data_IF_516553512450
#
_entry.id   IF_516553512450
#
_cell.length_a   1.000
_cell.length_b   1.000
_cell.length_c   1.000
_cell.angle_alpha   90.00
_cell.angle_beta   90.00
_cell.angle_gamma   90.00
#
_symmetry.space_group_name_H-M   'P 1'
#
loop_
_entity.id
_entity.type
_entity.pdbx_description
1 polymer ?
#
# COMPACT_ATOMS: atom_id res chain seq x y z
N UNK A 1 -0.50 -17.10 19.57
CA UNK A 1 -0.61 -18.26 18.63
C UNK A 1 -1.95 -19.23 19.25
N UNK A 2 -2.73 -18.81 18.14
CA UNK A 2 -3.92 -19.34 17.67
C UNK A 2 -4.37 -20.74 17.57
N UNK A 3 -5.03 -21.43 18.68
CA UNK A 3 -5.03 -22.73 19.41
C UNK A 3 -5.83 -23.21 18.37
N UNK A 4 -6.85 -22.41 17.81
CA UNK A 4 -8.09 -22.81 16.81
C UNK A 4 -6.49 -23.43 15.66
N UNK A 5 -5.94 -23.09 14.85
CA UNK A 5 -5.22 -23.15 13.96
C UNK A 5 -4.46 -24.88 14.01
N UNK A 6 -3.98 -25.17 15.20
CA UNK A 6 -3.25 -26.59 15.57
C UNK A 6 -4.22 -27.35 14.98
N UNK A 7 -5.49 -27.41 14.91
CA UNK A 7 -6.52 -28.43 14.14
C UNK A 7 -6.66 -28.62 13.39
N UNK A 8 -6.40 -27.55 12.41
CA UNK A 8 -6.57 -27.68 10.72
C UNK A 8 -5.36 -27.90 9.68
N UNK A 9 -4.14 -28.45 10.44
CA UNK A 9 -2.82 -28.50 10.13
C UNK A 9 -2.22 -27.53 9.78
N UNK A 10 -1.16 -26.99 8.36
CA UNK A 10 -0.61 -25.85 8.19
C UNK A 10 -1.15 -25.17 7.52
N UNK A 11 -1.58 -23.81 8.21
CA UNK A 11 -2.94 -23.42 7.42
C UNK A 11 -2.14 -22.38 6.85
N UNK A 12 -2.31 -22.06 5.82
CA UNK A 12 -1.31 -21.09 4.65
C UNK A 12 -1.52 -20.08 5.35
N UNK A 13 0.27 -19.41 5.81
CA UNK A 13 0.08 -17.91 6.11
C UNK A 13 0.52 -17.38 4.71
N UNK A 14 -0.02 -16.44 4.52
CA UNK A 14 0.41 -15.32 3.37
C UNK A 14 0.48 -13.70 4.01
N UNK A 15 1.65 -13.68 3.69
CA UNK A 15 2.26 -11.88 4.55
C UNK A 15 1.33 -11.22 3.74
N UNK A 16 0.68 -10.11 3.20
CA UNK A 16 0.57 -9.07 1.85
C UNK A 16 0.45 -7.89 2.64
N UNK A 17 0.63 -7.07 1.59
CA UNK A 17 1.05 -5.36 2.30
C UNK A 17 -0.28 -4.63 1.75
N UNK A 18 -0.06 -3.57 2.58
CA UNK A 18 -1.07 -2.97 2.38
C UNK A 18 -0.80 -1.48 2.33
N UNK A 19 -1.95 -0.50 1.37
CA UNK A 19 -1.16 0.89 0.97
C UNK A 19 -2.11 1.62 2.09
N UNK A 20 -0.84 2.66 3.11
CA UNK A 20 -1.82 3.32 3.90
C UNK A 20 -1.32 4.63 3.44
N UNK A 21 -2.52 5.52 3.70
CA UNK A 21 -2.66 7.01 3.53
C UNK A 21 -1.48 7.65 4.41
N UNK A 22 -0.85 8.52 3.64
CA UNK A 22 0.02 9.37 4.44
C UNK A 22 -0.13 10.13 5.75
N UNK A 23 -1.40 10.33 6.45
CA UNK A 23 -2.24 11.00 6.71
C UNK A 23 -3.13 9.88 7.95
N UNK A 24 -3.08 8.68 7.52
CA UNK A 24 -4.11 7.72 8.06
C UNK A 24 -5.58 7.80 7.51
N UNK A 25 -6.02 8.75 6.66
CA UNK A 25 -7.43 9.07 6.19
C UNK A 25 -7.03 8.52 5.15
N UNK A 26 -8.51 7.85 4.43
CA UNK A 26 -8.70 7.38 3.57
C UNK A 26 -9.10 8.31 2.11
N UNK A 27 -8.86 8.16 1.26
CA UNK A 27 -8.72 8.86 -0.38
C UNK A 27 -10.28 8.42 -0.84
N UNK A 28 -11.13 9.39 -0.61
CA UNK A 28 -12.62 9.26 -1.15
C UNK A 28 -13.17 10.67 -2.08
N UNK A 29 -13.57 10.71 -3.06
CA UNK A 29 -14.41 11.49 -3.99
C UNK A 29 -13.71 11.68 -4.79
N UNK A 30 -13.79 12.93 -5.54
CA UNK A 30 -13.37 12.64 -7.26
C UNK A 30 -11.88 12.78 -7.25
N UNK A 31 -11.67 12.00 -8.02
CA UNK A 31 -10.33 11.72 -8.35
C UNK A 31 -8.95 12.77 -8.55
N UNK A 32 -9.39 13.64 -9.13
CA UNK A 32 -9.29 15.62 -9.72
C UNK A 32 -9.66 16.07 -9.94
N UNK A 33 -9.71 17.71 -9.96
CA UNK A 33 -10.48 19.17 -10.18
C UNK A 33 -10.64 18.45 -11.55
N UNK A 34 -10.11 17.81 -12.51
CA UNK A 34 -9.95 18.19 -13.81
C UNK A 34 -10.52 17.05 -14.40
N UNK A 35 -11.00 15.94 -13.52
CA UNK A 35 -11.81 14.69 -13.49
C UNK A 35 -12.90 14.55 -13.38
N UNK A 36 -14.02 15.04 -13.43
CA UNK A 36 -15.32 15.36 -12.37
C UNK A 36 -16.33 14.22 -12.55
N UNK A 37 -15.96 13.38 -13.70
CA UNK A 37 -16.68 11.94 -14.02
C UNK A 37 -16.00 10.65 -13.20
N UNK A 38 -14.64 11.04 -12.18
CA UNK A 38 -13.85 10.09 -12.38
C UNK A 38 -13.68 10.21 -10.69
N UNK A 39 -14.12 9.11 -9.78
CA UNK A 39 -13.80 9.22 -8.39
C UNK A 39 -12.93 8.21 -8.18
N UNK A 40 -12.39 8.25 -6.72
CA UNK A 40 -11.82 7.20 -6.18
C UNK A 40 -12.22 6.93 -4.62
N UNK A 41 -11.76 5.78 -4.37
CA UNK A 41 -11.88 5.12 -3.15
C UNK A 41 -10.79 4.54 -2.41
N UNK A 42 -9.90 4.70 -1.76
CA UNK A 42 -8.52 3.29 -1.64
C UNK A 42 -7.93 4.88 0.01
N UNK A 43 -7.20 3.70 0.49
CA UNK A 43 -6.09 4.28 1.26
C UNK A 43 -6.71 3.75 2.57
N UNK A 44 -7.81 2.38 3.03
CA UNK A 44 -8.06 2.46 4.29
C UNK A 44 -7.47 1.86 5.39
N UNK A 45 -6.47 1.55 5.36
CA UNK A 45 -5.10 1.39 6.31
C UNK A 45 -6.22 0.32 6.82
N UNK A 46 -6.23 -0.77 6.54
CA UNK A 46 -6.84 -1.80 7.20
C UNK A 46 -8.30 -2.13 7.42
N UNK A 47 -8.87 -0.88 7.28
CA UNK A 47 -10.28 -0.69 7.49
C UNK A 47 -11.30 -0.94 6.24
N UNK A 48 -11.02 -2.30 5.66
CA UNK A 48 -11.56 -2.12 4.52
C UNK A 48 -13.08 -2.07 4.51
N UNK A 49 -13.79 -2.77 5.11
CA UNK A 49 -15.38 -3.34 5.96
C UNK A 49 -16.27 -1.23 5.90
N UNK A 50 -15.29 -1.17 6.62
CA UNK A 50 -15.97 0.36 7.20
C UNK A 50 -15.42 1.20 6.39
N UNK A 51 -14.02 1.07 5.76
CA UNK A 51 -14.08 2.10 4.47
C UNK A 51 -14.69 2.09 3.28
N UNK A 52 -15.61 0.39 2.71
CA UNK A 52 -16.07 0.61 1.63
C UNK A 52 -17.59 0.83 1.98
N UNK A 53 -18.10 0.97 3.31
CA UNK A 53 -18.97 1.24 3.92
C UNK A 53 -19.16 2.76 3.68
N UNK A 54 -18.03 3.76 4.21
CA UNK A 54 -18.24 5.03 3.95
C UNK A 54 -17.81 5.44 2.69
N UNK A 55 -17.30 5.06 2.20
CA UNK A 55 -16.98 5.12 0.60
C UNK A 55 -18.30 5.35 -0.21
N UNK A 56 -19.34 4.09 0.07
CA UNK A 56 -20.38 4.24 -0.75
C UNK A 56 -21.19 5.32 -0.44
N UNK A 57 -21.17 6.01 1.07
CA UNK A 57 -22.09 6.55 1.54
C UNK A 57 -21.81 8.27 0.77
N UNK A 58 -20.38 8.48 0.93
CA UNK A 58 -19.92 9.89 0.28
C UNK A 58 -20.12 10.15 -0.94
N UNK A 59 -19.60 9.00 -1.72
CA UNK A 59 -20.12 8.71 -3.19
C UNK A 59 -21.36 9.14 -3.92
N UNK A 60 -21.90 7.98 -3.28
CA UNK A 60 -23.75 8.49 -3.39
C UNK A 60 -23.88 9.82 -3.09
N UNK A 61 -23.60 10.58 -2.12
CA UNK A 61 -23.85 12.10 -1.89
C UNK A 61 -23.34 12.77 -3.02
N UNK A 62 -22.00 12.90 -3.36
CA UNK A 62 -22.18 13.52 -4.11
C UNK A 62 -22.40 13.43 -5.87
N UNK A 63 -22.79 12.17 -6.47
CA UNK A 63 -22.91 11.76 -7.13
C UNK A 63 -24.58 12.44 -7.34
N UNK A 64 -25.08 12.32 -6.14
CA UNK A 64 -26.89 13.01 -6.24
C UNK A 64 -26.87 14.19 -5.50
N UNK A 65 -26.04 15.01 -5.47
CA UNK A 65 -25.35 16.59 -5.38
C UNK A 65 -25.60 16.72 -3.93
N UNK A 66 -25.41 16.04 -2.99
CA UNK A 66 -25.72 16.34 -1.56
C UNK A 66 -24.92 16.50 -0.77
N UNK A 67 -24.43 17.73 -0.42
CA UNK A 67 -23.19 18.28 -0.01
C UNK A 67 -23.57 17.65 1.59
N UNK A 68 -22.59 16.77 2.37
CA UNK A 68 -22.20 16.86 3.53
C UNK A 68 -20.34 17.42 4.07
N UNK A 69 -20.77 18.27 4.99
CA UNK A 69 -19.13 19.04 5.59
C UNK A 69 -18.18 18.22 5.86
N UNK A 70 -18.74 17.10 6.49
CA UNK A 70 -17.14 16.01 6.61
C UNK A 70 -16.26 15.23 5.38
N UNK A 71 -17.06 15.23 4.29
CA UNK A 71 -16.67 14.72 3.04
C UNK A 71 -15.29 15.20 2.41
N UNK A 72 -15.26 17.07 2.71
CA UNK A 72 -13.91 17.12 2.57
C UNK A 72 -12.61 16.55 3.11
N UNK A 73 -12.43 16.18 4.03
CA UNK A 73 -11.66 15.26 5.22
C UNK A 73 -11.15 14.58 4.24
N UNK A 74 -12.22 14.00 3.13
CA UNK A 74 -11.75 12.39 3.11
C UNK A 74 -11.29 12.56 1.20
N UNK A 75 -11.12 14.19 1.10
CA UNK A 75 -10.84 14.79 -0.23
C UNK A 75 -9.39 13.97 -0.76
N UNK A 76 -9.23 13.61 -2.41
CA UNK A 76 -8.49 12.85 -2.70
C UNK A 76 -7.61 14.30 -3.01
N UNK A 77 -7.91 15.44 -3.24
CA UNK A 77 -7.15 16.77 -3.11
C UNK A 77 -6.70 17.69 -2.07
N UNK A 78 -6.66 16.95 -0.91
CA UNK A 78 -6.04 17.57 0.12
C UNK A 78 -4.94 17.18 0.27
N UNK A 79 -4.10 18.60 0.77
CA UNK A 79 -2.60 18.83 1.12
C UNK A 79 -1.90 17.53 1.45
N UNK A 80 -1.12 17.01 1.09
CA UNK A 80 -0.64 15.92 1.42
C UNK A 80 0.97 16.28 2.24
N UNK A 81 1.00 17.62 2.18
CA UNK A 81 2.25 18.50 3.03
C UNK A 81 2.18 18.18 4.42
N UNK A 82 2.43 16.59 4.92
CA UNK A 82 2.48 16.37 6.08
C UNK A 82 4.08 15.92 6.50
N UNK A 83 4.74 16.16 7.91
CA UNK A 83 5.74 15.67 8.36
C UNK A 83 5.83 14.12 7.38
N UNK A 84 5.21 13.61 7.61
CA UNK A 84 5.69 11.78 7.18
C UNK A 84 6.20 11.76 5.60
N UNK A 85 5.46 12.67 5.19
CA UNK A 85 6.18 12.49 3.49
C UNK A 85 7.39 12.63 3.20
N UNK A 86 8.11 13.75 4.20
CA UNK A 86 10.12 14.07 4.52
C UNK A 86 10.43 12.52 5.58
N UNK A 87 9.51 12.34 6.42
CA UNK A 87 10.20 10.98 6.69
C UNK A 87 10.10 9.82 5.55
N UNK A 88 9.24 9.77 4.97
CA UNK A 88 9.10 8.72 3.91
C UNK A 88 10.13 8.87 2.89
N UNK A 89 10.53 9.91 2.73
CA UNK A 89 11.53 10.36 1.62
C UNK A 89 12.55 10.09 1.94
N UNK A 90 13.12 10.26 2.91
CA UNK A 90 14.54 10.05 3.68
C UNK A 90 14.63 8.65 4.20
N UNK A 91 13.44 7.77 4.51
CA UNK A 91 13.83 6.36 4.28
C UNK A 91 13.77 5.72 2.63
N UNK A 92 13.32 6.06 2.19
CA UNK A 92 13.41 5.93 1.05
C UNK A 92 14.59 6.16 -0.03
N UNK A 93 15.54 7.32 0.31
CA UNK A 93 16.82 7.74 0.18
C UNK A 93 17.59 6.72 0.81
N UNK A 94 17.33 6.31 2.07
CA UNK A 94 18.13 5.67 2.83
C UNK A 94 18.59 4.27 2.19
N UNK A 95 17.30 3.60 2.03
CA UNK A 95 16.97 2.53 1.33
C UNK A 95 17.81 2.21 -0.03
N UNK A 96 17.29 3.47 -0.98
CA UNK A 96 18.06 3.49 -2.15
C UNK A 96 19.52 3.42 -2.42
N UNK A 97 20.38 4.28 -0.71
CA UNK A 97 21.76 4.23 -0.78
C UNK A 97 22.65 3.13 0.01
N UNK A 98 21.22 2.40 0.89
CA UNK A 98 22.21 1.44 1.31
C UNK A 98 22.65 0.13 0.27
N UNK A 99 23.84 -0.48 0.65
CA UNK A 99 24.78 -1.35 -0.11
C UNK A 99 24.18 -2.81 0.23
N UNK A 100 23.34 -3.00 -0.80
CA UNK A 100 22.75 -4.69 -0.77
C UNK A 100 23.34 -5.31 -2.25
N UNK A 101 23.40 -6.64 -2.31
CA UNK A 101 23.40 -7.10 -3.33
C UNK A 101 22.50 -7.63 -4.07
N UNK A 102 21.45 -7.99 -3.94
CA UNK A 102 19.91 -8.00 -4.32
C UNK A 102 19.12 -6.54 -4.18
N UNK A 103 18.54 -5.79 -5.58
CA UNK A 103 18.12 -4.61 -5.50
C UNK A 103 16.74 -5.27 -6.32
N UNK A 104 15.69 -4.66 -5.99
CA UNK A 104 14.78 -4.42 -6.43
C UNK A 104 14.34 -3.87 -7.88
N UNK A 105 13.61 -5.02 -9.23
CA UNK A 105 13.76 -4.20 -9.74
C UNK A 105 12.79 -3.57 -10.83
N UNK A 106 12.11 -3.03 -9.74
CA UNK A 106 11.06 -1.93 -9.61
C UNK A 106 12.04 -0.69 -9.88
N UNK A 107 12.55 -0.04 -8.80
CA UNK A 107 13.29 1.11 -8.64
C UNK A 107 14.95 0.91 -8.06
N UNK A 108 14.90 0.06 -7.97
CA UNK A 108 16.63 -0.20 -7.53
C UNK A 108 16.56 -0.17 -5.82
N UNK A 109 15.47 -0.11 -5.14
CA UNK A 109 15.46 -0.48 -3.50
C UNK A 109 16.58 -1.60 -3.15
N UNK A 110 17.36 -1.52 -2.03
CA UNK A 110 17.92 -2.67 -1.37
C UNK A 110 17.05 -3.52 -0.91
N UNK A 111 16.73 -4.85 -1.18
CA UNK A 111 15.87 -5.71 -0.23
C UNK A 111 16.22 -6.44 0.53
N UNK A 112 15.48 -6.50 1.88
CA UNK A 112 15.55 -7.54 2.99
C UNK A 112 15.59 -8.92 2.50
N UNK A 113 15.87 -9.50 3.39
CA UNK A 113 15.80 -11.07 3.57
C UNK A 113 14.86 -11.44 4.30
N UNK A 114 13.35 -12.07 4.27
CA UNK A 114 12.75 -12.58 5.07
C UNK A 114 12.25 -14.37 5.09
N UNK A 115 13.19 -14.11 6.86
CA UNK A 115 13.13 -15.58 7.17
C UNK A 115 12.05 -16.49 7.54
N UNK A 116 11.25 -15.45 7.79
CA UNK A 116 9.69 -16.20 7.95
C UNK A 116 9.10 -16.69 6.60
N UNK A 117 8.96 -15.76 5.50
CA UNK A 117 8.50 -16.30 4.56
C UNK A 117 9.43 -16.51 3.46
N UNK A 118 10.72 -16.72 3.34
CA UNK A 118 11.37 -17.12 2.72
C UNK A 118 11.76 -16.18 1.35
N UNK A 119 11.97 -15.13 1.50
CA UNK A 119 11.34 -14.24 0.60
C UNK A 119 12.49 -12.78 0.94
N UNK A 120 12.59 -12.68 -0.67
CA UNK A 120 13.46 -10.89 -0.50
C UNK A 120 12.34 -9.96 -0.78
N UNK A 121 11.83 -9.15 0.46
CA UNK A 121 11.21 -8.18 0.16
C UNK A 121 11.89 -6.73 0.50
N UNK A 122 10.76 -5.86 -0.83
CA UNK A 122 11.01 -4.42 -1.14
C UNK A 122 10.26 -3.74 -0.32
N UNK A 123 11.45 -2.96 1.07
CA UNK A 123 10.88 -1.78 1.50
C UNK A 123 10.25 -0.63 1.61
N UNK A 124 10.52 -0.57 0.20
CA UNK A 124 9.55 0.94 -0.53
C UNK A 124 8.42 1.01 -0.78
N UNK A 125 8.48 -0.40 -1.45
CA UNK A 125 6.94 -0.42 -2.23
C UNK A 125 6.28 -2.11 -2.11
N UNK A 126 6.82 -2.83 -1.51
CA UNK A 126 6.56 -4.04 -1.21
C UNK A 126 6.70 -5.47 -2.55
N UNK A 127 7.42 -4.78 -3.22
CA UNK A 127 7.61 -6.00 -3.94
C UNK A 127 8.12 -7.39 -3.12
N UNK A 128 7.53 -8.30 -3.75
CA UNK A 128 8.51 -9.14 -3.22
C UNK A 128 9.29 -10.49 -3.77
N UNK A 129 9.94 -11.36 -3.34
CA UNK A 129 10.95 -11.91 -4.62
C UNK A 129 11.38 -13.49 -3.76
N UNK A 130 10.84 -14.22 -4.70
CA UNK A 130 11.65 -15.84 -4.14
C UNK A 130 12.89 -16.02 -3.73
N UNK A 131 13.33 -16.67 -3.39
CA UNK A 131 15.01 -17.32 -2.61
C UNK A 131 15.31 -17.36 -4.11
N UNK A 132 14.97 -17.60 -5.34
CA UNK A 132 15.38 -17.56 -6.63
C UNK A 132 15.54 -16.55 -7.25
N UNK A 133 14.84 -15.74 -6.75
CA UNK A 133 14.52 -14.08 -7.85
C UNK A 133 13.22 -14.15 -8.12
N UNK A 134 12.66 -15.03 -7.88
CA UNK A 134 11.75 -14.82 -8.68
C UNK A 134 10.13 -14.11 -8.53
N UNK A 135 9.56 -13.10 -9.01
CA UNK A 135 8.56 -12.11 -8.19
C UNK A 135 7.47 -12.94 -7.90
N UNK A 136 6.59 -12.79 -6.31
CA UNK A 136 5.39 -13.29 -5.79
C UNK A 136 5.08 -12.01 -5.70
N UNK A 137 5.38 -10.56 -5.46
CA UNK A 137 4.32 -9.90 -5.49
C UNK A 137 4.77 -8.62 -6.16
N UNK A 138 3.76 -7.66 -6.74
CA UNK A 138 4.33 -6.31 -7.38
C UNK A 138 4.73 -5.13 -6.10
N UNK A 139 5.04 -4.28 -6.57
CA UNK A 139 4.94 -3.30 -8.26
C UNK A 139 6.21 -4.09 -9.27
N UNK A 140 7.51 -4.76 -8.63
CA UNK A 140 7.89 -4.85 -9.72
C UNK A 140 7.56 -6.12 -11.01
N UNK A 141 8.12 -5.62 -11.78
CA UNK A 141 7.32 -6.71 -13.13
C UNK A 141 8.74 -7.55 -13.60
N UNK A 142 10.23 -7.36 -13.19
CA UNK A 142 10.89 -8.39 -13.68
C UNK A 142 11.57 -9.57 -12.18
N UNK A 143 11.73 -10.26 -12.65
CA UNK A 143 12.58 -11.47 -11.50
C UNK A 143 13.83 -10.80 -11.78
N UNK A 144 14.09 -10.63 -10.25
CA UNK A 144 15.53 -10.45 -9.83
C UNK A 144 16.86 -11.18 -10.85
N UNK A 145 17.82 -10.47 -11.31
CA UNK A 145 18.99 -11.33 -12.21
C UNK A 145 19.63 -12.23 -10.84
N UNK A 146 20.02 -13.50 -11.23
CA UNK A 146 20.36 -14.35 -10.96
C UNK A 146 22.29 -14.27 -10.99
N UNK A 147 23.47 -13.81 -9.72
CA UNK A 147 24.29 -13.67 -10.27
C UNK A 147 25.26 -14.72 -11.15
#
# INVERSE_FOLDING_TARGET
DDVESRGLGDVYKRQAQDCMSLDGIPYIGHYSKNTPDLYTASGFNKWGMTGAMLSAMILSDIITDKKKDFAEIFSPSRSILKPQLLINGFEAIKNLMTFSKKRCTHMGCALKWNSVEHSWDCPCHGSRFSEKGEILDNPANKNLEQP
#
